data_IF_524432571540
#
_entry.id   IF_524432571540
#
_cell.length_a   1.000
_cell.length_b   1.000
_cell.length_c   1.000
_cell.angle_alpha   90.00
_cell.angle_beta   90.00
_cell.angle_gamma   90.00
#
_symmetry.space_group_name_H-M   'P 1'
#
loop_
_entity.id
_entity.type
_entity.pdbx_description
1 polymer ?
#
# COMPACT_ATOMS: atom_id res chain seq x y z
N UNK A 1 11.95 80.78 37.79
CA UNK A 1 11.95 79.90 39.11
C UNK A 1 11.27 78.99 39.01
N UNK A 2 12.15 77.57 38.90
CA UNK A 2 11.54 76.32 39.14
C UNK A 2 10.14 75.49 38.58
N UNK A 3 10.78 74.33 38.41
CA UNK A 3 10.01 73.49 37.35
C UNK A 3 9.23 72.09 37.72
N UNK A 4 8.90 71.36 36.45
CA UNK A 4 8.61 69.80 36.13
C UNK A 4 6.94 69.48 37.12
N UNK A 5 6.29 68.82 36.08
CA UNK A 5 6.55 67.39 35.75
C UNK A 5 5.66 67.54 34.74
N UNK A 6 6.22 66.81 33.72
CA UNK A 6 5.88 66.08 32.70
C UNK A 6 5.68 64.84 32.86
N UNK A 7 4.19 64.10 33.19
CA UNK A 7 4.23 62.89 33.80
C UNK A 7 4.31 62.30 32.04
N UNK A 8 4.95 60.93 32.68
CA UNK A 8 5.28 60.29 31.62
C UNK A 8 3.84 59.03 31.85
N UNK A 9 2.81 59.34 30.52
CA UNK A 9 1.89 58.61 30.19
C UNK A 9 2.74 57.41 28.94
N UNK A 10 3.79 56.04 29.84
CA UNK A 10 3.89 55.10 29.40
C UNK A 10 2.41 54.34 28.62
N UNK A 11 2.09 54.62 27.13
CA UNK A 11 1.16 53.64 27.04
C UNK A 11 1.75 52.17 26.85
N UNK A 12 0.95 51.74 27.82
CA UNK A 12 1.14 49.92 28.16
C UNK A 12 0.87 49.73 26.80
N UNK A 13 1.23 49.20 25.58
CA UNK A 13 1.06 48.69 24.78
C UNK A 13 1.31 46.82 25.43
N UNK A 14 1.21 46.38 26.02
CA UNK A 14 1.11 44.78 26.62
C UNK A 14 1.33 44.59 24.59
N UNK A 15 2.20 43.48 24.54
CA UNK A 15 2.15 43.04 23.12
C UNK A 15 1.42 41.66 22.84
N UNK A 16 0.30 42.42 22.26
CA UNK A 16 -0.38 41.53 21.52
C UNK A 16 0.35 40.16 21.28
N UNK A 17 0.07 39.40 22.32
CA UNK A 17 0.65 37.98 21.44
C UNK A 17 -0.78 37.81 20.44
N UNK A 18 -0.28 37.78 19.31
CA UNK A 18 -0.23 37.49 18.07
C UNK A 18 -1.02 35.55 18.09
N UNK A 19 -2.13 35.73 18.06
CA UNK A 19 -2.54 34.71 17.92
C UNK A 19 -1.68 33.76 16.58
N UNK A 20 -1.23 32.45 16.86
CA UNK A 20 -1.12 31.87 15.99
C UNK A 20 -1.79 31.86 14.56
N UNK A 21 -1.48 32.56 13.58
CA UNK A 21 -2.04 32.56 12.27
C UNK A 21 -2.27 31.01 12.18
N UNK A 22 -3.73 30.76 11.62
CA UNK A 22 -4.03 29.18 11.21
C UNK A 22 -2.88 29.63 10.36
N UNK A 23 -2.50 28.11 10.53
CA UNK A 23 -1.39 27.42 9.81
C UNK A 23 -2.13 26.87 7.97
N UNK A 24 -1.64 27.92 7.05
CA UNK A 24 -1.78 27.14 5.96
C UNK A 24 -2.36 25.69 5.68
N UNK A 25 -3.34 25.74 5.01
CA UNK A 25 -4.01 24.48 4.76
C UNK A 25 -2.40 23.28 3.77
N UNK A 26 -1.30 22.21 4.21
CA UNK A 26 -0.75 21.49 3.45
C UNK A 26 -1.09 21.26 2.01
N UNK A 27 -0.33 21.29 1.42
CA UNK A 27 -0.93 21.05 -0.31
C UNK A 27 -1.54 19.93 -0.19
N UNK A 28 -2.39 19.73 -1.40
CA UNK A 28 -3.21 18.16 -1.16
C UNK A 28 -2.43 16.71 -1.41
N UNK A 29 -1.72 17.07 -1.91
CA UNK A 29 -0.31 15.60 -1.66
C UNK A 29 0.21 15.57 -0.30
N UNK A 30 0.39 16.00 0.67
CA UNK A 30 0.87 15.94 1.92
C UNK A 30 -0.49 15.40 2.58
N UNK A 31 -1.91 16.00 2.38
CA UNK A 31 -2.97 15.43 3.31
C UNK A 31 -2.92 13.78 3.35
N UNK A 32 -3.50 13.55 4.57
CA UNK A 32 -3.95 12.03 4.67
C UNK A 32 -5.34 11.69 3.99
N UNK A 33 -5.50 10.87 3.09
CA UNK A 33 -6.77 10.04 2.96
C UNK A 33 -7.78 10.15 4.31
N UNK A 34 -9.12 10.66 4.30
CA UNK A 34 -9.52 10.16 5.78
C UNK A 34 -9.46 8.48 5.86
N UNK A 35 -9.34 8.77 7.49
CA UNK A 35 -9.67 6.93 7.89
C UNK A 35 -8.25 5.93 7.15
N UNK A 36 -7.07 6.72 6.95
CA UNK A 36 -5.45 6.28 6.65
C UNK A 36 -4.72 6.43 7.70
N UNK A 37 -4.11 5.28 8.60
CA UNK A 37 -2.78 5.39 9.08
C UNK A 37 -2.10 6.22 8.99
N UNK A 38 -1.27 7.04 9.95
CA UNK A 38 -0.18 7.79 10.33
C UNK A 38 1.02 7.33 9.78
N UNK A 39 1.25 5.98 10.91
CA UNK A 39 2.54 5.67 10.62
C UNK A 39 2.83 4.99 9.49
N UNK A 40 3.92 5.17 8.66
CA UNK A 40 4.51 4.94 7.23
C UNK A 40 3.80 3.20 7.06
N UNK A 41 4.37 2.25 7.95
CA UNK A 41 4.06 0.96 7.51
C UNK A 41 2.56 0.80 7.10
N UNK A 42 1.81 1.13 8.55
CA UNK A 42 0.56 1.02 8.20
C UNK A 42 -0.13 1.62 7.22
N UNK A 43 0.59 2.59 6.68
CA UNK A 43 -0.16 3.92 5.54
C UNK A 43 0.26 2.52 3.95
N UNK A 44 1.44 2.60 4.12
CA UNK A 44 1.63 1.50 2.93
C UNK A 44 1.05 0.49 3.09
N UNK A 45 0.53 -0.49 3.78
CA UNK A 45 -0.17 -1.38 4.10
C UNK A 45 -1.88 -0.67 3.73
N UNK A 46 -2.30 0.38 4.15
CA UNK A 46 -3.36 0.68 3.86
C UNK A 46 -3.73 0.87 2.12
N UNK A 47 -2.54 1.77 1.78
CA UNK A 47 -2.30 2.09 0.13
C UNK A 47 -2.41 0.50 -0.57
N UNK A 48 -1.82 -0.22 0.22
CA UNK A 48 -2.11 -1.89 -1.10
C UNK A 48 -3.29 -2.26 -0.75
N UNK A 49 -4.55 -2.19 0.71
CA UNK A 49 -5.39 -2.33 0.53
C UNK A 49 -6.51 -2.11 -0.72
N UNK A 50 -6.16 -0.49 -0.51
CA UNK A 50 -7.18 0.30 -1.23
C UNK A 50 -7.06 -0.26 -2.99
N UNK A 51 -5.63 -0.34 -3.58
CA UNK A 51 -5.42 -0.44 -4.84
C UNK A 51 -5.78 -1.98 -4.87
N UNK A 52 -5.74 -2.75 -4.40
CA UNK A 52 -6.08 -3.81 -4.08
C UNK A 52 -7.94 -4.28 -4.36
N UNK A 53 -8.27 -3.33 -3.90
CA UNK A 53 -10.18 -3.40 -3.75
C UNK A 53 -10.35 -2.72 -5.28
N UNK A 54 -9.56 -1.39 -5.55
CA UNK A 54 -9.85 -0.93 -6.56
C UNK A 54 -9.21 -2.00 -7.71
N UNK A 55 -8.56 -2.60 -7.97
CA UNK A 55 -8.72 -3.61 -9.05
C UNK A 55 -9.17 -4.97 -8.99
N UNK A 56 -9.80 -5.34 -8.00
CA UNK A 56 -10.93 -6.58 -8.01
C UNK A 56 -12.54 -6.43 -8.14
N UNK A 57 -12.50 -4.75 -8.01
CA UNK A 57 -13.53 -4.14 -8.60
C UNK A 57 -13.99 -4.29 -10.29
N UNK A 58 -12.40 -4.56 -10.66
CA UNK A 58 -13.01 -3.54 -12.33
C UNK A 58 -13.67 -4.32 -12.87
N UNK A 59 -14.09 -5.44 -12.92
CA UNK A 59 -14.82 -6.47 -13.82
C UNK A 59 -16.28 -6.36 -13.36
N UNK A 60 -16.12 -5.78 -12.31
CA UNK A 60 -18.29 -5.67 -11.33
C UNK A 60 -18.14 -4.47 -12.44
N UNK A 61 -17.42 -3.24 -12.56
CA UNK A 61 -17.17 -1.66 -13.00
C UNK A 61 -17.08 -1.96 -14.40
N UNK A 62 -16.39 -2.50 -14.93
CA UNK A 62 -16.65 -2.63 -16.78
C UNK A 62 -17.78 -2.00 -17.89
N UNK A 63 -18.47 -3.22 -17.15
CA UNK A 63 -19.94 -3.10 -17.70
C UNK A 63 -21.04 -1.45 -17.95
N UNK A 64 -20.94 -0.62 -16.61
CA UNK A 64 -21.16 0.59 -16.34
C UNK A 64 -20.46 1.17 -17.10
N UNK A 65 -18.66 1.45 -16.99
CA UNK A 65 -17.67 2.04 -17.74
C UNK A 65 -18.14 2.35 -18.80
N UNK A 66 -18.23 0.54 -19.80
CA UNK A 66 -18.37 1.04 -21.14
C UNK A 66 -19.72 1.71 -21.57
N UNK A 67 -20.89 1.64 -20.59
CA UNK A 67 -22.05 2.12 -20.90
C UNK A 67 -21.71 3.49 -21.33
N UNK A 68 -20.70 4.70 -19.73
CA UNK A 68 -20.77 5.52 -19.76
C UNK A 68 -19.70 6.59 -21.16
N UNK A 69 -18.66 5.69 -21.31
CA UNK A 69 -17.76 6.05 -21.82
C UNK A 69 -18.56 6.22 -23.55
N UNK A 70 -19.76 5.14 -24.30
CA UNK A 70 -20.21 4.97 -25.16
C UNK A 70 -20.93 6.21 -25.36
N UNK A 71 -21.35 6.74 -24.03
CA UNK A 71 -22.23 7.87 -23.87
C UNK A 71 -22.10 9.18 -24.33
N UNK A 72 -20.80 9.56 -23.61
CA UNK A 72 -19.97 10.63 -23.41
C UNK A 72 -18.64 10.68 -24.45
N UNK A 73 -18.58 10.07 -25.12
CA UNK A 73 -17.57 10.03 -25.74
C UNK A 73 -17.00 11.07 -26.83
N UNK A 74 -15.66 12.20 -27.12
CA UNK A 74 -15.49 13.05 -28.10
C UNK A 74 -15.81 12.94 -29.43
N UNK A 75 -16.62 13.88 -30.34
CA UNK A 75 -16.54 13.46 -31.61
C UNK A 75 -15.19 12.94 -31.86
N UNK A 76 -15.02 11.86 -33.09
CA UNK A 76 -13.72 11.49 -33.70
C UNK A 76 -13.07 10.55 -33.01
N UNK A 77 -13.19 10.26 -31.93
CA UNK A 77 -12.63 8.63 -31.21
C UNK A 77 -13.06 7.70 -31.31
N UNK A 78 -12.56 6.28 -30.77
CA UNK A 78 -13.49 5.37 -30.88
C UNK A 78 -13.09 4.63 -29.18
N UNK A 79 -14.03 3.84 -29.30
CA UNK A 79 -14.82 3.79 -27.85
C UNK A 79 -13.65 2.62 -27.75
N UNK A 80 -12.89 1.75 -28.09
CA UNK A 80 -12.17 1.01 -28.02
C UNK A 80 -10.67 1.46 -27.72
N UNK A 81 -10.07 2.84 -28.29
CA UNK A 81 -8.95 3.13 -27.71
C UNK A 81 -9.59 4.14 -26.77
N UNK A 82 -10.68 4.58 -26.29
CA UNK A 82 -10.76 4.92 -24.68
C UNK A 82 -10.84 3.73 -23.32
N UNK A 83 -11.33 2.19 -24.04
CA UNK A 83 -11.27 1.20 -23.13
C UNK A 83 -9.95 1.02 -22.89
N UNK A 84 -8.68 1.28 -23.33
CA UNK A 84 -7.68 0.87 -23.32
C UNK A 84 -6.88 1.82 -22.10
N UNK A 85 -7.24 2.41 -21.75
CA UNK A 85 -6.36 3.27 -20.40
C UNK A 85 -7.07 2.23 -19.31
N UNK A 86 -8.04 1.84 -19.09
CA UNK A 86 -8.80 1.07 -17.69
C UNK A 86 -7.84 -0.19 -17.83
N UNK A 87 -7.41 -0.70 -18.99
CA UNK A 87 -6.50 -2.40 -19.21
C UNK A 87 -5.29 -1.99 -18.78
N UNK A 88 -4.86 -0.41 -19.60
CA UNK A 88 -3.31 0.20 -18.78
C UNK A 88 -2.81 0.27 -17.22
N UNK A 89 -4.42 0.71 -16.78
CA UNK A 89 -4.26 1.18 -15.27
C UNK A 89 -4.39 -0.06 -14.63
N UNK A 90 -5.20 -1.37 -14.96
CA UNK A 90 -5.17 -2.77 -14.27
C UNK A 90 -3.81 -2.76 -14.33
N UNK A 91 -3.17 -3.30 -14.91
CA UNK A 91 -1.61 -3.37 -15.65
C UNK A 91 -0.60 -3.00 -14.47
N UNK A 92 -0.85 -1.29 -14.50
CA UNK A 92 -0.04 -0.27 -13.80
C UNK A 92 -0.38 -0.79 -12.42
N UNK A 93 -1.59 -0.76 -11.58
CA UNK A 93 -2.01 -1.06 -10.52
C UNK A 93 -1.46 -2.17 -10.02
N UNK A 94 -1.42 -3.39 -11.05
CA UNK A 94 -0.51 -4.78 -10.27
C UNK A 94 0.93 -4.46 -9.87
N UNK A 95 1.76 -3.60 -10.81
CA UNK A 95 2.90 -3.41 -10.62
C UNK A 95 2.81 -2.55 -9.77
N UNK A 96 2.27 -1.59 -9.48
CA UNK A 96 2.30 -0.97 -7.92
C UNK A 96 2.47 -1.71 -6.42
N UNK A 97 1.19 -2.67 -6.58
CA UNK A 97 0.86 -3.51 -5.94
C UNK A 97 1.88 -4.41 -5.60
N UNK A 98 2.86 -4.53 -6.59
CA UNK A 98 4.11 -5.93 -6.13
C UNK A 98 5.22 -4.89 -5.49
N UNK A 99 5.35 -3.47 -5.68
CA UNK A 99 6.08 -2.41 -4.89
C UNK A 99 6.14 -2.24 -3.69
N UNK A 100 4.42 -2.25 -3.63
CA UNK A 100 4.08 -1.98 -1.67
C UNK A 100 4.17 -3.28 -1.23
N UNK A 101 4.13 -4.58 -1.93
CA UNK A 101 4.36 -5.84 -1.19
C UNK A 101 5.55 -6.27 -0.68
N UNK A 102 6.59 -5.27 -1.69
CA UNK A 102 8.06 -5.43 -1.71
C UNK A 102 8.71 -4.57 -0.56
N UNK A 103 8.08 -2.89 0.00
CA UNK A 103 8.30 -2.37 0.68
C UNK A 103 7.52 -2.93 2.44
N UNK A 104 6.75 -3.22 2.25
CA UNK A 104 5.59 -4.40 3.45
C UNK A 104 6.60 -5.29 4.06
N UNK A 105 7.47 -6.47 2.73
CA UNK A 105 8.39 -7.74 3.34
C UNK A 105 9.20 -6.79 3.55
N UNK A 106 10.23 -6.21 3.18
CA UNK A 106 11.29 -5.46 3.38
C UNK A 106 11.50 -5.17 5.45
N UNK A 107 10.08 -4.39 5.72
CA UNK A 107 9.83 -4.02 6.82
C UNK A 107 9.51 -4.52 7.85
N UNK A 108 8.87 -6.36 7.51
CA UNK A 108 8.49 -7.19 8.57
C UNK A 108 9.81 -7.76 8.62
N UNK A 109 10.57 -8.07 8.15
CA UNK A 109 12.05 -8.77 7.86
C UNK A 109 12.95 -7.32 9.17
N UNK A 110 13.05 -6.68 8.58
CA UNK A 110 13.88 -5.34 9.38
C UNK A 110 13.21 -5.19 11.15
N UNK A 111 12.10 -5.40 11.50
CA UNK A 111 11.57 -5.29 12.43
C UNK A 111 12.03 -6.07 13.65
N UNK A 112 12.23 -5.64 14.90
CA UNK A 112 12.61 -6.13 16.15
C UNK A 112 11.21 -6.85 16.63
N UNK A 113 10.00 -6.81 16.36
CA UNK A 113 9.12 -7.21 16.72
C UNK A 113 8.37 -7.51 15.48
N UNK A 114 6.93 -8.55 15.56
CA UNK A 114 6.40 -8.69 14.21
C UNK A 114 5.30 -7.52 14.27
N UNK A 115 5.27 -7.21 13.32
CA UNK A 115 4.31 -5.96 12.83
C UNK A 115 3.46 -6.23 11.50
N UNK A 116 3.22 -7.93 10.95
CA UNK A 116 2.50 -8.23 10.06
C UNK A 116 0.89 -7.90 10.33
N UNK A 117 0.36 -8.37 12.12
CA UNK A 117 -0.74 -8.24 12.40
C UNK A 117 -1.47 -7.00 11.86
N UNK A 118 -0.44 -5.44 12.47
CA UNK A 118 -0.70 -4.01 11.77
C UNK A 118 -1.11 -3.98 10.74
N UNK A 119 0.18 -4.84 9.41
CA UNK A 119 -0.29 -4.43 7.97
C UNK A 119 -1.45 -4.91 7.84
N UNK A 120 -1.97 -6.46 8.64
CA UNK A 120 -3.24 -7.06 7.76
C UNK A 120 -4.66 -6.29 7.73
N UNK A 121 -4.13 -5.48 9.46
CA UNK A 121 -5.31 -4.79 10.04
C UNK A 121 -5.45 -3.37 8.70
N UNK A 122 -4.42 -2.47 8.51
CA UNK A 122 -4.23 -1.53 7.43
C UNK A 122 -5.25 -2.18 6.24
N UNK A 123 -4.04 -3.25 5.28
CA UNK A 123 -4.43 -3.70 4.57
C UNK A 123 -6.41 -3.88 4.50
N UNK A 124 -6.77 -4.61 5.37
CA UNK A 124 -7.91 -4.45 5.77
C UNK A 124 -9.09 -3.03 5.54
N UNK A 125 -8.45 -2.09 6.13
CA UNK A 125 -8.98 -0.64 6.41
C UNK A 125 -9.00 -0.14 5.11
N UNK A 126 -7.94 -0.11 4.15
CA UNK A 126 -8.11 0.28 2.70
C UNK A 126 -8.88 -0.20 1.77
N UNK A 127 -8.94 -1.70 1.99
CA UNK A 127 -9.82 -2.35 1.41
C UNK A 127 -11.62 -1.79 1.65
N UNK A 128 -11.77 -1.35 2.59
CA UNK A 128 -12.83 -0.80 3.21
C UNK A 128 -13.39 0.32 2.44
N UNK A 129 -12.57 1.06 1.78
CA UNK A 129 -13.05 2.29 1.05
C UNK A 129 -13.63 2.10 0.00
N UNK A 130 -13.63 1.03 -1.10
CA UNK A 130 -14.72 0.51 -1.51
C UNK A 130 -15.92 -0.77 -1.38
N UNK A 131 -16.19 -0.72 -0.14
CA UNK A 131 -17.60 -0.98 0.42
C UNK A 131 -18.27 -0.30 0.62
N UNK A 132 -19.11 -0.01 -0.68
CA UNK A 132 -20.56 1.18 -0.63
C UNK A 132 -21.48 0.98 0.23
N UNK A 133 -22.15 1.15 0.32
CA UNK A 133 -23.57 1.13 1.47
C UNK A 133 -24.59 0.67 0.10
N UNK A 134 -26.36 -0.31 0.35
CA UNK A 134 -26.74 -0.61 -0.57
C UNK A 134 -27.77 0.06 -1.56
N UNK A 135 -27.52 1.42 -0.63
CA UNK A 135 -28.02 2.64 -1.38
C UNK A 135 -27.26 3.30 -2.73
N UNK A 136 -26.23 2.86 -3.07
CA UNK A 136 -25.45 3.18 -4.08
C UNK A 136 -25.37 2.49 -5.69
N UNK A 137 -26.21 3.62 -6.36
CA UNK A 137 -26.04 3.27 -7.57
C UNK A 137 -24.99 2.16 -8.71
N UNK A 138 -25.24 1.26 -9.02
CA UNK A 138 -24.09 0.88 -10.06
C UNK A 138 -23.40 2.34 -10.98
N UNK A 139 -24.16 2.82 -11.33
CA UNK A 139 -23.46 4.18 -12.29
C UNK A 139 -22.69 5.15 -11.22
N UNK A 140 -23.13 5.36 -10.01
CA UNK A 140 -22.98 6.03 -9.04
C UNK A 140 -21.22 5.36 -8.52
N UNK A 141 -21.28 3.85 -8.59
CA UNK A 141 -19.95 3.55 -8.34
C UNK A 141 -19.35 3.33 -9.25
N UNK A 142 -19.37 3.26 -10.58
CA UNK A 142 -18.25 3.11 -11.53
C UNK A 142 -17.73 4.76 -11.81
N UNK A 143 -19.00 5.59 -11.56
CA UNK A 143 -18.23 6.89 -11.75
C UNK A 143 -17.07 7.17 -10.75
N UNK A 144 -17.03 6.85 -9.17
CA UNK A 144 -16.67 7.18 -8.25
C UNK A 144 -15.53 6.30 -8.57
N UNK A 145 -15.20 4.87 -9.13
CA UNK A 145 -13.95 4.14 -9.33
C UNK A 145 -13.36 4.68 -11.01
N UNK A 146 -14.09 5.06 -11.78
CA UNK A 146 -13.36 6.01 -13.05
C UNK A 146 -12.85 7.43 -12.66
N UNK A 147 -12.77 7.39 -11.48
CA UNK A 147 -12.44 8.95 -10.83
C UNK A 147 -11.70 8.97 -10.12
N UNK A 148 -11.15 7.61 -9.37
CA UNK A 148 -10.16 7.19 -8.18
C UNK A 148 -8.96 7.20 -8.96
N UNK A 149 -8.31 7.65 -8.25
CA UNK A 149 -6.59 7.21 -8.00
C UNK A 149 -6.01 7.21 -6.95
N UNK A 150 -4.90 6.80 -7.06
CA UNK A 150 -4.00 6.10 -5.68
C UNK A 150 -3.67 7.77 -5.48
N UNK A 151 -3.38 7.97 -3.89
CA UNK A 151 -2.71 9.29 -3.71
C UNK A 151 -1.24 9.00 -4.09
N UNK A 152 -0.77 10.23 -4.38
CA UNK A 152 0.99 10.14 -4.74
C UNK A 152 1.60 9.67 -3.28
N UNK A 153 1.12 10.20 -2.35
CA UNK A 153 2.24 9.69 -0.78
C UNK A 153 2.31 8.48 -0.92
N UNK A 154 1.27 7.49 -1.73
CA UNK A 154 1.41 6.04 -0.88
C UNK A 154 3.02 5.11 -1.74
N UNK A 155 2.98 5.87 -3.50
CA UNK A 155 4.31 5.26 -4.03
C UNK A 155 5.02 6.54 -3.02
N UNK A 156 5.77 7.60 -2.40
CA UNK A 156 7.00 8.39 -2.04
C UNK A 156 6.99 7.71 -0.43
N UNK A 157 6.26 7.56 -0.17
CA UNK A 157 6.35 6.73 1.59
C UNK A 157 6.34 5.08 1.19
N UNK A 158 5.66 4.08 0.46
CA UNK A 158 6.66 2.93 0.43
C UNK A 158 7.80 3.19 -0.31
N UNK A 159 8.59 3.83 -1.16
CA UNK A 159 10.13 4.08 -1.32
C UNK A 159 10.95 4.63 -0.26
N UNK A 160 10.13 5.35 0.67
CA UNK A 160 11.29 5.66 1.74
C UNK A 160 11.05 4.47 2.68
N UNK A 161 9.05 4.11 3.21
CA UNK A 161 9.96 2.85 3.86
C UNK A 161 10.55 1.55 3.11
N UNK A 162 10.80 1.30 2.11
CA UNK A 162 11.46 0.21 2.02
C UNK A 162 12.69 0.41 1.68
N UNK A 163 13.67 1.43 1.29
CA UNK A 163 14.80 2.40 1.85
C UNK A 163 15.45 1.63 2.97
N UNK A 164 14.63 2.43 4.18
CA UNK A 164 14.87 2.73 5.74
C UNK A 164 14.29 1.14 6.29
N UNK A 165 13.91 0.11 5.76
CA UNK A 165 13.92 -1.19 5.92
C UNK A 165 15.06 -1.57 5.42
N UNK A 166 15.47 -1.47 4.37
CA UNK A 166 17.05 -2.39 3.49
C UNK A 166 18.41 -1.76 4.95
N UNK A 167 18.09 -0.72 4.61
CA UNK A 167 19.07 -0.04 5.42
C UNK A 167 19.26 -0.63 7.35
N UNK A 168 18.09 -0.78 7.73
CA UNK A 168 17.70 -1.45 9.20
C UNK A 168 18.13 -3.13 9.17
N UNK A 169 17.55 -3.79 8.00
CA UNK A 169 17.74 -5.13 7.65
C UNK A 169 19.23 -5.36 7.64
N UNK A 170 19.75 -4.47 6.87
CA UNK A 170 21.58 -4.91 7.15
C UNK A 170 22.18 -4.83 8.37
N UNK A 171 21.48 -3.93 9.20
CA UNK A 171 22.18 -4.42 10.61
C UNK A 171 21.87 -5.23 11.54
N UNK A 172 19.90 -5.60 11.30
CA UNK A 172 19.01 -6.30 12.45
C UNK A 172 18.98 -7.54 11.68
N UNK A 173 19.49 -8.66 11.52
CA UNK A 173 19.11 -10.31 11.37
C UNK A 173 18.14 -10.23 11.83
N UNK A 174 17.38 -9.93 12.53
CA UNK A 174 16.17 -10.24 13.42
C UNK A 174 15.37 -11.85 12.93
N UNK A 175 14.29 -11.40 11.98
CA UNK A 175 13.55 -12.35 11.38
C UNK A 175 14.24 -12.73 9.47
N UNK A 176 15.73 -13.58 9.79
CA UNK A 176 15.78 -14.04 8.46
C UNK A 176 14.98 -15.65 9.18
N UNK A 177 14.52 -15.89 7.81
CA UNK A 177 13.91 -16.75 7.79
C UNK A 177 15.37 -18.24 7.43
N UNK A 178 14.78 -19.34 8.59
CA UNK A 178 16.33 -20.35 8.67
C UNK A 178 16.07 -21.02 7.30
N UNK A 179 17.27 -20.74 6.63
CA UNK A 179 17.73 -21.81 5.34
C UNK A 179 16.89 -22.88 5.26
N UNK A 180 16.00 -23.07 4.00
CA UNK A 180 15.38 -24.29 3.94
C UNK A 180 16.56 -25.13 4.18
N UNK A 181 16.23 -26.45 4.86
CA UNK A 181 16.94 -27.79 5.23
C UNK A 181 17.66 -28.16 3.81
N UNK A 182 18.72 -28.32 3.59
CA UNK A 182 19.16 -28.88 2.37
C UNK A 182 18.78 -30.30 2.23
N UNK A 183 18.09 -30.50 1.23
CA UNK A 183 17.62 -31.74 0.51
C UNK A 183 19.22 -32.56 0.85
N UNK A 184 19.00 -33.49 2.06
CA UNK A 184 19.83 -34.16 2.15
C UNK A 184 19.95 -35.21 0.95
N UNK A 185 21.09 -35.36 0.03
CA UNK A 185 21.25 -36.45 -1.19
C UNK A 185 20.38 -37.50 -1.04
N UNK A 186 19.26 -38.08 -1.97
CA UNK A 186 19.00 -39.20 -1.95
C UNK A 186 19.64 -40.25 -1.92
N UNK A 187 19.83 -41.16 -0.81
CA UNK A 187 20.95 -42.34 -0.56
C UNK A 187 20.38 -43.57 -2.10
N UNK A 188 20.64 -43.31 -2.99
CA UNK A 188 20.08 -44.54 -4.05
C UNK A 188 19.96 -45.68 -3.29
N UNK A 189 19.04 -46.37 -3.83
CA UNK A 189 18.74 -47.83 -3.21
C UNK A 189 19.62 -49.03 -4.04
N UNK A 190 20.62 -49.60 -3.48
CA UNK A 190 21.06 -50.58 -3.56
C UNK A 190 20.57 -51.92 -3.93
N UNK A 191 21.13 -52.77 -4.75
CA UNK A 191 20.55 -53.53 -5.56
C UNK A 191 20.21 -54.99 -5.18
N UNK A 192 18.94 -55.57 -4.38
CA UNK A 192 18.78 -56.83 -4.13
C UNK A 192 19.86 -57.65 -4.88
N UNK A 193 20.28 -58.41 -3.91
CA UNK A 193 21.05 -59.62 -4.65
C UNK A 193 20.31 -61.01 -4.43
N UNK A 194 20.05 -61.61 -5.53
CA UNK A 194 18.99 -62.85 -5.63
C UNK A 194 20.55 -63.59 -5.62
N UNK A 195 20.03 -65.14 -5.02
CA UNK A 195 20.27 -66.29 -5.43
C UNK A 195 21.54 -67.14 -4.95
N UNK A 196 21.18 -67.37 -3.84
CA UNK A 196 22.60 -68.66 -3.67
C UNK A 196 21.78 -69.90 -3.85
N UNK A 197 22.00 -71.20 -5.30
CA UNK A 197 22.26 -72.06 -5.27
C UNK A 197 22.12 -72.84 -4.75
N UNK A 198 21.09 -73.73 -4.61
CA UNK A 198 21.01 -75.38 -3.69
C UNK A 198 22.17 -75.89 -4.79
N UNK A 199 22.88 -76.86 -4.31
CA UNK A 199 23.01 -78.37 -4.78
C UNK A 199 22.50 -79.65 -4.31
N UNK A 200 21.51 -80.42 -4.95
CA UNK A 200 21.59 -81.88 -4.87
C UNK A 200 22.91 -82.84 -5.19
N UNK A 201 22.81 -84.06 -5.14
CA UNK A 201 21.93 -84.88 -3.92
C UNK A 201 22.48 -85.58 -3.42
N UNK A 202 21.56 -86.67 -2.69
CA UNK A 202 21.83 -88.43 -2.51
C UNK A 202 22.54 -88.90 -1.56
N UNK A 203 21.56 -89.44 -0.41
CA UNK A 203 21.86 -90.59 0.03
C UNK A 203 20.99 -90.68 1.49
#
# INVERSE_FOLDING_TARGET
MTPFAIALALFAQTPEVAAPAPEAPAPAEDRLPAGAPREDYQFVAWCYGALRGYLDMHDEMMPEVTRIESQFRKPGTKLEDDLKVYAQMQKDGRAQLKSFQTALTAAEKASVRPINTLGANAVRQGRQIWNTGPDVTKARKAQEWMSWALPARCETVSASLETRAKLMGATFKVNEEPPAPAETPAVEPAPTEGEQTSPDPTN
#
